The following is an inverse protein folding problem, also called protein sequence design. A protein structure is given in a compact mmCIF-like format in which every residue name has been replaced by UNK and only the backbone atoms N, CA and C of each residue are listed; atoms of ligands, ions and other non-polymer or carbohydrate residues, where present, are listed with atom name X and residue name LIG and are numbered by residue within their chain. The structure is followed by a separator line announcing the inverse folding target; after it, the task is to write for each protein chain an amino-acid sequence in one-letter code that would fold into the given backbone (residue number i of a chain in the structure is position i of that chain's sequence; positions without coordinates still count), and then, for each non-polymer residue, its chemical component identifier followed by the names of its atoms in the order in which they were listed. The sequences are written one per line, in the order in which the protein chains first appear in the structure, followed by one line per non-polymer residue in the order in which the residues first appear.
data_IF_601187826532
#
_entry.id   IF_601187826532
#
_cell.length_a   1.000
_cell.length_b   1.000
_cell.length_c   1.000
_cell.angle_alpha   90.00
_cell.angle_beta   90.00
_cell.angle_gamma   90.00
#
_symmetry.space_group_name_H-M   'P 1'
#
loop_
_entity.id
_entity.type
_entity.pdbx_description
1 polymer ?
#
# COMPACT_ATOMS: atom_id res chain seq x y z
N UNK A 1 -0.60 9.93 -3.22
CA UNK A 1 -0.07 8.84 -2.58
C UNK A 1 -0.27 7.16 -3.47
N UNK A 2 -1.49 6.99 -3.25
CA UNK A 2 -2.28 5.83 -3.71
C UNK A 2 -2.29 5.85 -5.09
N UNK A 3 -2.80 7.44 -6.10
CA UNK A 3 -1.97 7.39 -7.09
C UNK A 3 -1.11 7.13 -7.61
N UNK A 4 0.13 7.63 -6.80
CA UNK A 4 1.84 7.92 -7.31
C UNK A 4 1.78 6.52 -7.33
N UNK A 5 1.41 5.70 -6.13
CA UNK A 5 2.15 3.86 -6.29
C UNK A 5 1.49 3.44 -7.08
N UNK A 6 -0.08 3.32 -7.87
CA UNK A 6 -0.65 3.11 -9.09
C UNK A 6 0.27 3.10 -9.63
N UNK A 7 0.79 4.37 -10.43
CA UNK A 7 1.63 5.04 -11.40
C UNK A 7 3.07 4.11 -11.76
N UNK A 8 3.70 4.19 -10.55
CA UNK A 8 4.63 3.72 -10.36
C UNK A 8 4.31 1.91 -10.47
N UNK A 9 3.40 1.45 -10.26
CA UNK A 9 2.97 -0.16 -10.43
C UNK A 9 3.22 -0.25 -12.19
N UNK A 10 2.39 0.71 -12.67
CA UNK A 10 2.22 0.98 -14.10
C UNK A 10 3.73 1.11 -14.77
N UNK A 11 4.33 1.83 -14.52
CA UNK A 11 5.44 2.36 -15.25
C UNK A 11 6.51 0.97 -14.92
N UNK A 12 6.58 0.11 -13.74
CA UNK A 12 7.45 -0.78 -13.99
C UNK A 12 6.85 -2.55 -13.87
N UNK A 13 5.34 -2.42 -14.64
CA UNK A 13 4.80 -3.88 -14.70
C UNK A 13 4.31 -4.31 -13.39
N UNK A 14 4.41 -4.06 -12.66
CA UNK A 14 3.98 -4.48 -11.35
C UNK A 14 2.30 -4.72 -10.89
N UNK A 15 1.53 -3.91 -11.60
CA UNK A 15 0.28 -3.96 -11.61
C UNK A 15 -0.45 -5.26 -10.96
N UNK A 16 -0.03 -6.49 -11.62
CA UNK A 16 -1.07 -7.00 -10.95
C UNK A 16 0.39 -8.67 -10.02
N UNK A 17 1.06 -8.17 -9.78
CA UNK A 17 2.39 -8.69 -8.82
C UNK A 17 2.73 -8.16 -7.26
N UNK A 18 1.56 -7.67 -6.42
CA UNK A 18 1.46 -7.05 -5.21
C UNK A 18 1.25 -8.02 -4.36
N UNK A 19 1.84 -8.74 -3.50
CA UNK A 19 1.58 -9.91 -2.48
C UNK A 19 1.09 -9.35 -1.56
N UNK A 20 2.10 -8.20 -0.77
CA UNK A 20 1.47 -7.01 0.39
C UNK A 20 2.19 -6.63 0.19
N UNK A 21 1.63 -5.14 1.18
CA UNK A 21 2.25 -3.97 1.56
C UNK A 21 2.73 -4.04 2.93
N UNK A 22 3.97 -3.50 3.59
CA UNK A 22 4.34 -2.92 4.39
C UNK A 22 4.24 -1.85 4.28
N UNK A 23 3.81 -0.84 5.33
CA UNK A 23 4.30 0.58 6.07
C UNK A 23 3.86 0.91 7.25
N UNK A 24 4.80 2.00 7.94
CA UNK A 24 4.42 2.77 9.15
C UNK A 24 2.94 2.83 9.89
N UNK A 25 3.12 3.24 10.92
CA UNK A 25 1.64 3.37 11.62
C UNK A 25 1.22 4.76 11.51
N UNK A 26 1.12 4.94 10.57
CA UNK A 26 0.37 6.58 10.49
C UNK A 26 -0.97 6.80 9.70
N UNK A 27 -1.67 7.32 10.15
CA UNK A 27 -3.09 7.33 10.02
C UNK A 27 -3.40 7.72 8.54
N UNK A 28 -2.17 8.25 7.65
CA UNK A 28 -1.91 8.41 6.12
C UNK A 28 -1.67 7.24 5.26
N UNK A 29 -1.97 6.60 5.77
CA UNK A 29 -1.72 5.21 5.35
C UNK A 29 -2.74 4.40 5.39
N UNK A 30 -3.69 4.22 6.26
CA UNK A 30 -4.46 4.22 5.96
C UNK A 30 -5.88 4.65 4.58
N UNK A 31 -5.87 6.34 4.53
CA UNK A 31 -6.44 6.77 3.10
C UNK A 31 -5.65 5.93 2.32
N UNK A 32 -4.65 6.10 1.90
CA UNK A 32 -3.66 5.56 0.95
C UNK A 32 -3.61 3.86 1.01
N UNK A 33 -4.18 3.45 1.30
CA UNK A 33 -4.64 1.61 1.43
C UNK A 33 -6.08 1.35 0.48
N UNK A 34 -6.83 1.92 1.46
CA UNK A 34 -8.05 2.25 0.77
C UNK A 34 -8.56 2.43 -0.19
N UNK A 35 -7.51 3.37 -0.74
CA UNK A 35 -7.51 3.99 -2.40
C UNK A 35 -7.21 3.13 -2.77
N UNK A 36 -6.12 2.76 -2.92
CA UNK A 36 -4.97 1.99 -3.69
C UNK A 36 -5.90 0.32 -3.74
N UNK A 37 -6.13 -0.27 -2.95
CA UNK A 37 -7.40 -1.15 -3.09
C UNK A 37 -8.56 -0.97 -3.70
N UNK A 38 -8.93 0.56 -4.56
CA UNK A 38 -10.08 0.59 -5.40
C UNK A 38 -9.50 0.55 -6.75
N UNK A 39 -8.12 0.61 -6.78
CA UNK A 39 -7.80 0.86 -8.26
C UNK A 39 -7.50 -0.66 -9.17
N UNK A 40 -6.94 -0.08 -10.65
CA UNK A 40 -7.18 -1.79 -11.06
C UNK A 40 -5.48 -1.73 -10.89
N UNK A 41 -5.12 -2.95 -9.76
CA UNK A 41 -4.03 -3.54 -9.17
C UNK A 41 -4.19 -4.32 -8.54
N UNK A 42 -3.81 -5.53 -8.03
CA UNK A 42 -3.82 -6.67 -7.41
C UNK A 42 -3.32 -6.49 -5.82
N UNK A 43 -3.28 -5.23 -6.11
CA UNK A 43 -3.47 -4.49 -3.97
C UNK A 43 -4.29 -5.20 -3.39
N UNK A 44 -4.65 -5.59 -2.36
CA UNK A 44 -5.66 -5.65 -1.28
C UNK A 44 -5.68 -4.95 -0.01
N UNK A 45 -6.43 -4.55 0.89
CA UNK A 45 -6.34 -3.83 1.75
C UNK A 45 -5.76 -4.35 2.85
N UNK A 46 -6.32 -6.03 3.09
CA UNK A 46 -6.48 -7.53 3.87
C UNK A 46 -4.79 -7.32 3.98
N UNK A 47 -4.32 -7.20 3.01
CA UNK A 47 -2.40 -7.65 2.65
C UNK A 47 -1.90 -5.93 3.10
N UNK A 48 -2.47 -5.84 3.74
CA UNK A 48 -1.48 -4.58 4.18
C UNK A 48 -1.05 -4.77 5.96
N UNK A 49 0.28 -4.66 6.11
CA UNK A 49 0.54 -4.99 7.67
C UNK A 49 1.50 -3.76 7.86
N UNK A 50 1.21 -3.39 9.16
CA UNK A 50 2.47 -2.85 9.81
C UNK A 50 3.38 -2.85 10.19
N UNK A 51 4.36 -1.96 9.85
CA UNK A 51 6.01 -2.17 10.25
C UNK A 51 5.97 -2.40 11.67
N UNK A 52 6.45 -3.48 11.96
CA UNK A 52 6.74 -3.68 13.90
C UNK A 52 7.49 -2.61 14.42
N UNK A 53 8.49 -1.93 13.44
CA UNK A 53 9.38 -0.96 14.31
C UNK A 53 9.28 0.42 14.72
N UNK A 54 7.46 0.83 13.40
CA UNK A 54 7.06 2.23 13.84
C UNK A 54 5.60 1.65 14.95
N UNK A 55 5.53 0.48 15.19
CA UNK A 55 4.79 0.00 16.02
C UNK A 55 4.84 0.13 17.66
N UNK A 56 6.37 0.31 17.45
CA UNK A 56 7.26 0.14 18.96
C UNK A 56 7.54 1.49 19.07
N UNK A 57 8.05 2.12 18.79
CA UNK A 57 8.52 3.87 18.48
C UNK A 57 7.20 4.72 17.67
N UNK A 58 6.11 5.03 18.57
CA UNK A 58 5.29 5.94 17.72
C UNK A 58 5.71 7.39 18.28
#
# INVERSE_FOLDING_TARGET
LARIFQKILEDFGLTQKILAFNGDNATSNDTQTTKLDQLPNSFTKENCARCLNHMLQL
#
